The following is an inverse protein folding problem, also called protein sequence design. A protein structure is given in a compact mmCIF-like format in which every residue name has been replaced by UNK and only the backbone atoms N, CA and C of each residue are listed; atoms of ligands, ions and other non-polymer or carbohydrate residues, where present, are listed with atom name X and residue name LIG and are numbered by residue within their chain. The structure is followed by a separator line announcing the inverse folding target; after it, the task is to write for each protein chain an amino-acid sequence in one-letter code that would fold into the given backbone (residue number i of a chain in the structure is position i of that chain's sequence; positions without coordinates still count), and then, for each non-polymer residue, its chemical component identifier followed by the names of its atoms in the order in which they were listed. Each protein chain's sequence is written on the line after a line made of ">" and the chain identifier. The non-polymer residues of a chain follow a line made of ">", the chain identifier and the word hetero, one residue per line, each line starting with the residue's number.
data_IF_922553609128
#
_entry.id   IF_922553609128
#
_cell.length_a   1.000
_cell.length_b   1.000
_cell.length_c   1.000
_cell.angle_alpha   90.00
_cell.angle_beta   90.00
_cell.angle_gamma   90.00
#
_symmetry.space_group_name_H-M   'P 1'
#
loop_
_entity.id
_entity.type
_entity.pdbx_description
1 polymer ?
#
# COMPACT_ATOMS: atom_id res chain seq x y z
N UNK A 1 -3.45 -8.74 41.91
CA UNK A 1 -3.10 -8.17 40.48
C UNK A 1 -4.31 -8.60 39.58
N UNK A 2 -4.62 -7.18 39.36
CA UNK A 2 -6.04 -7.47 38.58
C UNK A 2 -5.73 -7.24 37.01
N UNK A 3 -7.23 -8.93 36.95
CA UNK A 3 -7.22 -9.33 35.53
C UNK A 3 -7.85 -8.38 34.44
N UNK A 4 -8.06 -6.86 34.41
CA UNK A 4 -8.46 -5.87 33.57
C UNK A 4 -7.50 -6.01 32.43
N UNK A 5 -6.06 -6.43 33.16
CA UNK A 5 -5.04 -5.57 32.68
C UNK A 5 -4.53 -6.23 31.27
N UNK A 6 -4.95 -7.56 31.01
CA UNK A 6 -4.64 -8.11 29.72
C UNK A 6 -5.67 -8.50 28.64
N UNK A 7 -6.89 -7.97 28.41
CA UNK A 7 -7.82 -8.46 27.58
C UNK A 7 -8.31 -7.48 26.89
N UNK A 8 -7.87 -6.33 26.63
CA UNK A 8 -8.08 -4.87 26.52
C UNK A 8 -7.13 -4.43 24.97
N UNK A 9 -6.06 -4.91 24.67
CA UNK A 9 -5.75 -3.73 23.68
C UNK A 9 -6.41 -4.15 22.66
N UNK A 10 -7.60 -3.66 23.11
CA UNK A 10 -8.69 -3.90 22.03
C UNK A 10 -8.50 -2.96 20.31
N UNK A 11 -9.44 -2.95 20.10
CA UNK A 11 -9.29 -1.97 18.57
C UNK A 11 -9.52 -0.38 18.67
N UNK A 12 -9.51 0.47 20.06
CA UNK A 12 -9.29 1.38 20.59
C UNK A 12 -8.24 1.77 20.54
N UNK A 13 -7.04 1.09 20.80
CA UNK A 13 -5.64 1.32 20.93
C UNK A 13 -5.00 1.46 19.88
N UNK A 14 -5.46 0.85 18.68
CA UNK A 14 -5.13 0.71 16.91
C UNK A 14 -5.48 2.06 16.63
N UNK A 15 -6.60 2.43 16.96
CA UNK A 15 -7.64 3.42 16.70
C UNK A 15 -7.27 4.80 17.24
N UNK A 16 -6.68 4.81 18.55
CA UNK A 16 -5.82 6.22 18.86
C UNK A 16 -4.32 6.26 17.97
N UNK A 17 -3.67 5.43 18.23
CA UNK A 17 -2.53 5.52 16.95
C UNK A 17 -2.19 6.16 15.96
N UNK A 18 -3.75 5.22 15.28
CA UNK A 18 -4.04 5.65 13.51
C UNK A 18 -4.33 7.22 13.64
N UNK A 19 -5.12 7.72 15.01
CA UNK A 19 -5.29 9.72 15.05
C UNK A 19 -4.07 9.87 15.46
N UNK A 20 -3.28 9.75 16.20
CA UNK A 20 -2.02 10.48 16.18
C UNK A 20 -0.96 11.08 15.11
N UNK A 21 -0.70 9.43 14.32
CA UNK A 21 -0.17 9.17 12.98
C UNK A 21 -0.74 10.43 12.30
N UNK A 22 -2.16 10.32 12.24
CA UNK A 22 -3.13 11.53 11.10
C UNK A 22 -2.59 12.56 11.75
N UNK A 23 -2.60 13.05 13.08
CA UNK A 23 -2.11 14.75 13.33
C UNK A 23 -0.99 14.81 13.43
N UNK A 24 -0.04 13.41 12.90
CA UNK A 24 1.30 14.32 12.66
C UNK A 24 1.49 14.62 11.11
N UNK A 25 1.11 13.41 10.53
CA UNK A 25 0.66 13.65 9.10
C UNK A 25 0.17 15.05 8.39
N UNK A 26 -0.64 15.48 9.54
CA UNK A 26 -1.68 16.13 8.44
C UNK A 26 -2.23 16.33 7.55
N UNK A 27 -2.89 17.02 6.21
CA UNK A 27 -3.00 16.64 4.95
C UNK A 27 -2.75 15.96 4.66
N UNK A 28 -2.87 14.57 4.18
CA UNK A 28 -1.92 13.99 3.29
C UNK A 28 -3.28 13.32 2.38
N UNK A 29 -2.12 12.32 1.59
CA UNK A 29 -2.95 11.63 0.78
C UNK A 29 -2.10 10.18 1.05
N UNK A 30 -2.64 8.70 0.26
CA UNK A 30 -2.55 7.49 0.43
C UNK A 30 -2.01 6.99 -0.59
N UNK A 31 -1.56 5.76 -0.27
CA UNK A 31 -1.66 4.35 -1.68
C UNK A 31 -1.37 3.39 -1.05
N UNK A 32 -2.21 2.50 -1.31
CA UNK A 32 -1.97 1.03 -0.92
C UNK A 32 -1.05 0.29 -1.92
N UNK A 33 0.22 0.05 -2.09
CA UNK A 33 0.68 -0.82 -2.86
C UNK A 33 1.18 -2.43 -2.51
N UNK A 34 0.27 -3.24 -2.94
CA UNK A 34 0.21 -4.80 -2.75
C UNK A 34 1.14 -5.65 -3.85
N UNK A 35 2.31 -6.06 -3.31
CA UNK A 35 3.15 -6.58 -4.35
C UNK A 35 3.81 -7.69 -4.24
N UNK A 36 4.17 -7.81 -2.96
CA UNK A 36 5.05 -9.12 -2.61
C UNK A 36 4.26 -10.15 -2.54
N UNK A 37 3.23 -10.16 -2.68
CA UNK A 37 2.76 -11.79 -2.46
C UNK A 37 1.92 -11.96 -3.79
N UNK A 38 1.78 -10.96 -4.14
CA UNK A 38 1.15 -11.25 -6.12
C UNK A 38 2.24 -10.99 -7.20
N UNK A 39 3.41 -10.87 -6.86
CA UNK A 39 4.50 -10.82 -7.86
C UNK A 39 4.90 -12.62 -7.61
N UNK A 40 3.87 -13.33 -8.05
CA UNK A 40 4.31 -15.10 -8.31
C UNK A 40 4.40 -15.61 -9.57
N UNK A 41 5.57 -15.94 -10.26
CA UNK A 41 5.73 -16.32 -11.60
C UNK A 41 5.04 -17.84 -10.94
N UNK A 42 5.04 -18.71 -12.40
CA UNK A 42 4.80 -19.77 -12.86
C UNK A 42 5.60 -20.29 -14.19
N UNK A 43 6.21 -21.40 -14.75
CA UNK A 43 6.67 -21.46 -15.87
C UNK A 43 5.99 -22.72 -16.47
N UNK A 44 5.18 -22.53 -17.84
CA UNK A 44 3.86 -23.17 -18.05
C UNK A 44 5.22 -25.05 -18.62
N UNK A 45 4.34 -25.39 -19.26
CA UNK A 45 5.17 -26.77 -19.97
C UNK A 45 6.02 -26.43 -20.68
N UNK A 46 6.30 -25.39 -21.76
CA UNK A 46 6.88 -24.70 -22.72
C UNK A 46 7.85 -23.96 -21.77
N UNK A 47 8.31 -23.84 -20.49
CA UNK A 47 9.23 -23.09 -20.00
C UNK A 47 8.41 -21.79 -19.81
N UNK A 48 7.68 -20.78 -20.39
CA UNK A 48 6.94 -19.65 -20.41
C UNK A 48 6.84 -19.01 -19.06
N UNK A 49 7.08 -17.72 -18.67
CA UNK A 49 6.46 -17.21 -17.17
C UNK A 49 5.18 -16.60 -17.48
N UNK A 50 4.19 -17.07 -16.22
CA UNK A 50 3.10 -16.72 -15.83
C UNK A 50 2.84 -15.80 -15.36
N UNK A 51 2.22 -15.03 -14.90
CA UNK A 51 1.73 -14.00 -13.98
C UNK A 51 0.22 -14.13 -13.69
N UNK A 52 -0.45 -13.98 -12.50
CA UNK A 52 -1.83 -13.98 -12.52
C UNK A 52 -2.51 -12.83 -12.44
N UNK A 53 -1.25 -11.77 -12.56
CA UNK A 53 -1.40 -10.20 -12.16
C UNK A 53 -0.27 -9.61 -12.94
N UNK A 54 -0.59 -9.95 -14.80
CA UNK A 54 0.39 -9.54 -15.45
C UNK A 54 1.07 -8.53 -15.43
N UNK A 55 0.11 -7.70 -15.34
CA UNK A 55 0.82 -5.68 -15.05
C UNK A 55 0.99 -5.33 -13.93
N UNK A 56 1.34 -6.24 -12.69
CA UNK A 56 1.46 -5.60 -11.22
C UNK A 56 2.67 -5.01 -11.59
N UNK A 57 3.35 -5.69 -12.06
CA UNK A 57 4.83 -5.25 -11.48
C UNK A 57 5.12 -4.13 -12.31
N UNK A 58 4.58 -3.71 -13.55
CA UNK A 58 5.00 -2.61 -14.54
C UNK A 58 4.00 -1.41 -13.54
N UNK A 59 2.73 -1.51 -13.33
CA UNK A 59 2.01 -0.55 -12.62
C UNK A 59 2.02 -0.48 -11.40
N UNK A 60 2.58 -0.85 -10.74
CA UNK A 60 2.93 -0.97 -8.90
C UNK A 60 4.34 -0.38 -9.05
N UNK A 61 5.35 -0.24 -10.50
CA UNK A 61 6.62 0.48 -10.30
C UNK A 61 6.10 2.10 -9.90
N UNK A 62 7.62 2.95 -9.13
CA UNK A 62 7.51 3.93 -8.96
C UNK A 62 7.20 5.02 -9.81
N UNK A 63 8.16 5.02 -10.86
CA UNK A 63 7.30 5.60 -12.70
C UNK A 63 5.81 5.53 -12.76
N UNK A 64 5.70 4.51 -12.95
CA UNK A 64 4.04 4.52 -13.36
C UNK A 64 2.73 4.58 -12.46
N UNK A 65 3.97 5.02 -11.02
CA UNK A 65 3.07 4.81 -9.70
C UNK A 65 2.54 6.44 -9.68
N UNK A 66 4.29 7.36 -10.35
CA UNK A 66 4.67 8.90 -10.63
C UNK A 66 3.39 8.96 -11.17
N UNK A 67 3.34 8.73 -12.48
CA UNK A 67 2.19 9.27 -13.67
C UNK A 67 0.75 8.46 -13.50
N UNK A 68 0.40 7.68 -12.36
CA UNK A 68 -0.88 7.04 -12.29
C UNK A 68 -1.68 8.33 -11.42
N UNK A 69 -1.20 8.35 -10.26
CA UNK A 69 -1.40 9.00 -9.16
C UNK A 69 -1.37 10.57 -9.28
N UNK A 70 -0.35 11.17 -10.23
CA UNK A 70 -0.34 12.70 -10.61
C UNK A 70 -1.85 12.88 -11.12
N UNK A 71 -2.50 12.06 -11.29
CA UNK A 71 -4.26 12.94 -12.26
C UNK A 71 -4.81 13.11 -11.54
N UNK A 72 -4.67 12.89 -9.53
CA UNK A 72 -5.46 12.91 -8.49
C UNK A 72 -4.80 13.65 -7.16
N UNK A 73 -3.07 13.31 -7.25
CA UNK A 73 -2.68 14.23 -6.11
C UNK A 73 -1.69 15.10 -6.56
N UNK A 74 -1.81 16.32 -6.09
CA UNK A 74 -0.86 17.10 -6.73
C UNK A 74 0.60 16.99 -6.28
N UNK A 75 1.22 17.85 -6.94
CA UNK A 75 2.84 17.97 -6.55
C UNK A 75 3.08 18.86 -5.30
N UNK A 76 4.20 18.18 -4.06
CA UNK A 76 4.54 18.59 -3.19
C UNK A 76 3.50 18.29 -1.65
N UNK A 77 2.63 17.19 -1.79
CA UNK A 77 1.61 16.72 -0.87
C UNK A 77 2.41 15.57 -0.27
N UNK A 78 1.63 15.67 0.66
CA UNK A 78 2.44 13.94 1.72
C UNK A 78 1.75 13.03 1.51
N UNK A 79 2.46 11.52 0.68
CA UNK A 79 2.01 11.23 0.52
C UNK A 79 2.20 9.96 1.23
N UNK A 80 1.77 9.00 1.95
CA UNK A 80 1.48 7.59 2.88
C UNK A 80 1.72 6.92 1.68
N UNK A 81 2.47 5.18 2.16
CA UNK A 81 2.65 4.50 1.28
C UNK A 81 2.40 3.16 2.55
N UNK A 82 1.42 2.52 2.53
CA UNK A 82 1.52 1.61 2.55
C UNK A 82 1.16 -0.04 1.70
N UNK A 83 2.52 -0.55 1.92
CA UNK A 83 3.21 -1.55 0.64
C UNK A 83 3.72 -2.86 1.45
N UNK A 84 4.03 -3.86 0.93
CA UNK A 84 4.44 -5.14 1.69
C UNK A 84 5.53 -5.70 0.75
N UNK A 85 6.24 -4.56 -0.22
CA UNK A 85 7.33 -4.34 -1.11
C UNK A 85 8.46 -4.70 0.17
N UNK A 86 9.49 -6.03 -0.61
CA UNK A 86 10.29 -6.15 0.70
C UNK A 86 11.90 -5.53 -0.05
N UNK A 87 11.96 -4.60 -1.13
CA UNK A 87 13.49 -4.37 -1.77
C UNK A 87 13.27 -2.73 -0.97
N UNK A 88 14.17 -1.91 0.07
CA UNK A 88 14.34 -1.00 0.89
C UNK A 88 13.98 0.13 0.02
N UNK A 89 13.60 1.59 -0.08
CA UNK A 89 13.54 2.27 -0.39
C UNK A 89 13.46 2.22 -1.95
N UNK A 90 12.84 0.80 -2.64
CA UNK A 90 11.72 1.02 -3.80
C UNK A 90 10.98 2.18 -4.32
N UNK A 91 10.27 2.99 -2.96
CA UNK A 91 9.66 3.93 -3.51
C UNK A 91 10.41 5.42 -3.76
N UNK A 92 11.82 5.45 -3.13
CA UNK A 92 12.16 6.54 -3.41
C UNK A 92 12.63 7.72 -4.16
N UNK A 93 11.74 7.05 -5.64
CA UNK A 93 11.92 7.75 -7.00
C UNK A 93 10.70 8.42 -6.62
N UNK A 94 9.16 8.13 -6.04
CA UNK A 94 8.89 9.10 -5.97
C UNK A 94 9.27 10.40 -4.48
N UNK A 95 9.96 10.19 -3.91
CA UNK A 95 10.32 11.66 -3.38
C UNK A 95 10.91 13.03 -4.27
N UNK A 96 10.73 13.20 -5.34
CA UNK A 96 11.67 13.71 -6.37
C UNK A 96 9.63 14.79 -6.24
N UNK A 97 8.68 14.31 -6.32
CA UNK A 97 7.63 15.07 -6.39
C UNK A 97 6.91 14.88 -5.39
N UNK A 98 6.78 14.16 -3.87
CA UNK A 98 5.94 14.24 -3.05
C UNK A 98 6.52 13.88 -1.87
N UNK A 99 6.11 14.17 -0.86
CA UNK A 99 6.84 13.99 0.99
C UNK A 99 6.08 12.80 0.89
N UNK A 100 7.23 11.87 1.30
CA UNK A 100 7.46 10.31 1.73
C UNK A 100 6.92 9.81 2.83
N UNK A 101 5.86 9.65 3.11
CA UNK A 101 5.68 8.86 4.89
C UNK A 101 5.29 7.69 4.70
N UNK A 102 6.05 6.50 5.63
CA UNK A 102 5.78 5.25 5.82
C UNK A 102 5.33 4.81 7.27
N UNK A 103 4.94 3.59 7.48
CA UNK A 103 4.38 3.72 8.80
C UNK A 103 5.85 3.08 9.69
N UNK A 104 7.37 2.82 9.20
CA UNK A 104 8.53 3.11 9.77
C UNK A 104 8.73 4.31 10.19
N UNK A 105 8.50 5.08 10.07
CA UNK A 105 8.68 6.73 10.38
C UNK A 105 7.77 6.83 11.50
N UNK A 106 7.31 6.23 12.22
CA UNK A 106 6.15 6.08 13.47
C UNK A 106 5.98 5.08 14.32
N UNK A 107 7.41 4.44 14.20
CA UNK A 107 8.08 2.98 14.80
C UNK A 107 7.92 3.23 16.63
N UNK A 108 7.98 4.66 16.98
CA UNK A 108 8.04 4.96 18.83
C UNK A 108 6.33 5.27 18.93
N UNK A 109 5.33 4.87 18.14
CA UNK A 109 4.43 5.15 18.28
C UNK A 109 3.45 3.42 18.07
N UNK A 110 4.26 2.90 17.13
CA UNK A 110 3.55 1.59 16.26
C UNK A 110 4.39 0.06 17.10
N UNK A 111 5.51 0.42 17.49
CA UNK A 111 6.15 -1.12 18.32
C UNK A 111 5.57 -1.38 19.42
N UNK A 112 5.33 -0.40 20.37
CA UNK A 112 4.43 -0.71 21.44
C UNK A 112 3.27 -1.52 21.51
N UNK A 113 2.72 -1.93 20.62
CA UNK A 113 1.11 -1.99 20.11
C UNK A 113 1.06 -2.34 19.17
N UNK A 114 1.89 -2.79 18.31
CA UNK A 114 2.28 -3.98 17.02
C UNK A 114 2.95 -5.21 17.71
N UNK A 115 2.24 -6.49 18.00
CA UNK A 115 3.07 -7.70 17.93
C UNK A 115 3.16 -8.11 16.88
N UNK A 116 2.17 -8.24 15.66
CA UNK A 116 2.59 -8.99 13.92
C UNK A 116 1.90 -7.78 12.79
N UNK A 117 2.80 -8.16 12.16
CA UNK A 117 2.00 -7.61 10.69
C UNK A 117 0.52 -7.70 10.44
N UNK A 118 -0.28 -8.38 10.99
CA UNK A 118 -1.41 -8.34 10.60
C UNK A 118 -2.31 -7.04 11.50
N UNK A 119 -1.63 -6.74 13.00
CA UNK A 119 -2.19 -5.64 13.64
C UNK A 119 -1.04 -4.07 13.13
N UNK A 120 -0.43 -4.50 12.31
CA UNK A 120 0.44 -3.41 11.70
C UNK A 120 -0.86 -3.00 10.53
N UNK A 121 -1.10 -3.93 9.32
CA UNK A 121 -2.06 -3.73 8.24
C UNK A 121 -3.13 -3.36 8.64
N UNK A 122 -3.54 -3.49 10.04
CA UNK A 122 -4.98 -2.75 10.67
C UNK A 122 -4.74 -1.56 11.37
N UNK A 123 -3.61 -0.56 11.54
CA UNK A 123 -3.33 0.29 11.71
C UNK A 123 -3.16 1.39 10.74
N UNK A 124 -2.05 0.61 9.48
CA UNK A 124 -2.21 1.20 8.08
C UNK A 124 -3.51 1.50 7.35
N UNK A 125 -4.47 0.94 7.66
CA UNK A 125 -5.78 0.48 7.13
C UNK A 125 -6.43 1.66 7.32
N UNK A 126 -6.78 2.44 8.69
CA UNK A 126 -6.82 3.30 9.54
C UNK A 126 -5.97 4.63 9.10
N UNK A 127 -5.17 4.63 8.92
CA UNK A 127 -4.16 5.39 8.31
C UNK A 127 -4.86 5.94 6.54
N UNK A 128 -4.60 5.57 6.10
CA UNK A 128 -5.26 5.30 4.60
C UNK A 128 -6.80 5.62 4.57
N UNK A 129 -7.47 5.25 5.37
CA UNK A 129 -8.93 5.83 5.61
C UNK A 129 -9.76 7.24 5.60
N UNK A 130 -8.35 7.99 6.82
CA UNK A 130 -8.11 9.34 6.88
C UNK A 130 -7.31 9.96 5.89
N UNK A 131 -7.27 9.56 4.80
CA UNK A 131 -6.19 10.67 3.69
C UNK A 131 -7.18 11.13 2.34
N UNK A 132 -6.61 11.97 2.37
CA UNK A 132 -7.51 13.31 1.24
C UNK A 132 -8.11 12.22 -0.18
N UNK A 133 -7.17 11.86 -0.57
CA UNK A 133 -6.90 11.02 -1.74
C UNK A 133 -7.02 9.44 -0.86
N UNK A 134 -7.16 8.47 -1.57
CA UNK A 134 -6.85 6.95 -1.74
C UNK A 134 -6.97 6.03 -2.48
N UNK A 135 -5.62 5.86 -3.06
CA UNK A 135 -5.45 4.92 -4.54
C UNK A 135 -5.09 3.62 -3.75
N UNK A 136 -5.96 2.13 -4.38
CA UNK A 136 -5.15 1.01 -4.10
C UNK A 136 -4.75 0.60 -4.92
N UNK A 137 -4.22 -0.74 -4.93
CA UNK A 137 -3.49 -1.28 -6.27
C UNK A 137 -4.31 -2.00 -7.16
N UNK A 138 -5.42 -2.78 -6.39
CA UNK A 138 -6.48 -3.46 -7.74
C UNK A 138 -7.97 -2.54 -7.45
N UNK A 139 -9.18 -2.51 -8.17
CA UNK A 139 -9.91 -1.63 -7.51
C UNK A 139 -11.15 -2.89 -7.54
N UNK A 140 -11.89 -2.47 -6.03
CA UNK A 140 -12.48 -3.16 -5.36
C UNK A 140 -13.68 -3.12 -5.47
N UNK A 141 -14.45 -2.05 -5.58
CA UNK A 141 -15.72 -1.05 -5.89
C UNK A 141 -15.18 -0.21 -7.04
N UNK A 142 -16.59 0.37 -7.76
CA UNK A 142 -16.65 1.00 -8.72
C UNK A 142 -16.13 2.59 -8.84
N UNK A 143 -16.32 3.15 -7.50
CA UNK A 143 -15.76 4.47 -6.86
C UNK A 143 -14.08 4.38 -6.46
N UNK A 144 -13.55 3.19 -6.35
CA UNK A 144 -12.07 3.25 -6.10
C UNK A 144 -11.20 3.70 -7.16
N UNK A 145 -10.31 4.64 -6.29
CA UNK A 145 -8.96 5.02 -7.61
C UNK A 145 -7.96 4.09 -7.27
N UNK A 146 -7.75 3.21 -8.44
CA UNK A 146 -6.79 2.28 -8.85
C UNK A 146 -4.92 2.48 -9.31
N UNK A 147 -3.94 2.03 -9.05
CA UNK A 147 -3.24 1.49 -9.66
C UNK A 147 -3.25 1.02 -11.19
N UNK A 148 -3.67 -0.26 -10.55
CA UNK A 148 -4.11 -1.72 -12.01
C UNK A 148 -5.59 -0.99 -12.18
N UNK A 149 -6.19 0.04 -13.06
CA UNK A 149 -7.33 -0.25 -13.33
C UNK A 149 -8.26 -0.57 -14.86
N UNK A 150 -7.41 -1.19 -15.31
CA UNK A 150 -7.87 -1.59 -16.80
C UNK A 150 -8.40 -2.95 -17.01
N UNK A 151 -9.85 -3.26 -17.24
CA UNK A 151 -10.40 -4.45 -17.34
C UNK A 151 -9.74 -5.62 -17.90
N UNK A 152 -8.87 -5.03 -19.10
CA UNK A 152 -8.22 -6.38 -19.70
C UNK A 152 -7.09 -6.63 -19.22
N UNK A 153 -6.97 -5.96 -17.81
CA UNK A 153 -5.33 -6.39 -17.29
C UNK A 153 -6.03 -7.38 -15.82
N UNK A 154 -7.02 -7.58 -15.81
CA UNK A 154 -7.65 -8.27 -14.42
C UNK A 154 -8.60 -9.59 -14.66
N UNK A 155 -7.68 -10.39 -15.82
CA UNK A 155 -8.85 -12.06 -16.35
C UNK A 155 -8.45 -13.12 -15.45
N UNK A 156 -7.74 -12.65 -13.96
CA UNK A 156 -7.55 -14.10 -13.06
C UNK A 156 -6.99 -15.02 -13.97
N UNK A 157 -6.30 -15.01 -15.50
CA UNK A 157 -5.98 -16.07 -15.96
C UNK A 157 -4.22 -15.96 -15.92
N UNK A 158 -3.74 -17.18 -16.20
CA UNK A 158 -2.49 -16.99 -16.30
C UNK A 158 -1.70 -16.82 -17.51
N UNK A 159 -1.42 -15.37 -17.61
CA UNK A 159 -0.56 -14.54 -19.22
C UNK A 159 1.10 -14.32 -18.67
N UNK A 160 1.49 -13.94 -19.89
CA UNK A 160 2.57 -13.33 -19.93
C UNK A 160 2.77 -12.27 -19.37
N UNK A 161 3.99 -11.91 -18.25
CA UNK A 161 3.91 -10.66 -17.54
C UNK A 161 4.34 -9.55 -18.40
N UNK A 162 4.02 -8.80 -18.11
CA UNK A 162 4.06 -7.09 -18.92
C UNK A 162 5.40 -6.09 -18.03
N UNK A 163 6.12 -6.52 -18.67
CA UNK A 163 7.06 -5.30 -17.67
C UNK A 163 7.73 -4.25 -18.48
N UNK A 164 7.37 -3.75 -19.10
CA UNK A 164 7.78 -2.78 -20.24
C UNK A 164 7.19 -2.61 -21.36
N UNK A 165 5.99 -1.51 -20.99
CA UNK A 165 5.33 -0.80 -22.41
C UNK A 165 4.87 0.25 -21.77
#
# INVERSE_FOLDING_TARGET
>A
VCVCSVIHQSSVTKLVCSLQIKEILGEYDAIHVRRGDLLKNRKDRFGVERSLHPHLDRDTHPEFIKRRIAKWIPKGRTLFIASNERTPGFFSPLSDRYKLAYSSNFSGILEPIIENNYQLFMVERLIMQGAKTFVKTMKELDSDLALCDDPKKNTKNWEVPVYTR
#
